data_IF_245975404316
#
_entry.id   IF_245975404316
#
_cell.length_a   1.000
_cell.length_b   1.000
_cell.length_c   1.000
_cell.angle_alpha   90.00
_cell.angle_beta   90.00
_cell.angle_gamma   90.00
#
_symmetry.space_group_name_H-M   'P 1'
#
loop_
_entity.id
_entity.type
_entity.pdbx_description
1 polymer ?
#
# COMPACT_ATOMS: atom_id res chain seq x y z
N UNK A 1 -11.21 -30.42 -7.09
CA UNK A 1 -11.16 -28.62 -6.84
C UNK A 1 -10.66 -27.97 -7.85
N UNK A 2 -9.95 -27.56 -9.02
CA UNK A 2 -9.04 -26.99 -9.37
C UNK A 2 -9.03 -25.52 -8.58
N UNK A 3 -7.89 -25.72 -8.03
CA UNK A 3 -7.46 -24.42 -7.53
C UNK A 3 -6.76 -23.28 -8.40
N UNK A 4 -7.49 -22.30 -9.35
CA UNK A 4 -6.64 -21.58 -9.98
C UNK A 4 -5.52 -20.84 -8.79
N UNK A 5 -4.60 -21.08 -8.96
CA UNK A 5 -3.38 -20.22 -8.23
C UNK A 5 -3.03 -19.16 -8.29
N UNK A 6 -3.35 -18.69 -9.50
CA UNK A 6 -2.63 -17.55 -10.05
C UNK A 6 -3.67 -16.55 -9.63
N UNK A 7 -5.18 -16.28 -9.61
CA UNK A 7 -5.77 -15.91 -9.09
C UNK A 7 -6.07 -15.88 -7.60
N UNK A 8 -5.71 -16.26 -6.68
CA UNK A 8 -5.54 -16.51 -5.23
C UNK A 8 -4.29 -15.54 -5.01
N UNK A 9 -3.23 -15.93 -5.38
CA UNK A 9 -2.09 -14.80 -5.86
C UNK A 9 -2.53 -13.75 -5.73
N UNK A 10 -3.09 -13.30 -7.02
CA UNK A 10 -3.55 -11.93 -6.88
C UNK A 10 -4.31 -10.95 -5.43
N UNK A 11 -5.73 -11.71 -5.42
CA UNK A 11 -6.33 -11.21 -4.33
C UNK A 11 -5.68 -11.47 -3.31
N UNK A 12 -4.86 -11.99 -2.82
CA UNK A 12 -3.33 -12.07 -1.49
C UNK A 12 -2.63 -10.83 -1.23
N UNK A 13 -2.45 -10.45 -2.39
CA UNK A 13 -1.60 -9.11 -2.78
C UNK A 13 -2.27 -8.33 -2.16
N UNK A 14 -3.96 -7.86 -2.59
CA UNK A 14 -4.27 -6.62 -2.05
C UNK A 14 -4.08 -6.02 -0.47
N UNK A 15 -4.09 -4.86 0.11
CA UNK A 15 -3.95 -4.28 0.74
C UNK A 15 -2.68 -4.69 1.66
N UNK A 16 -2.46 -4.28 2.98
CA UNK A 16 -0.92 -4.11 3.84
C UNK A 16 -0.52 -3.43 3.30
N UNK A 17 -0.51 -2.27 2.33
CA UNK A 17 0.18 -1.10 1.67
C UNK A 17 0.63 -0.36 2.79
N UNK A 18 2.36 -0.22 3.05
CA UNK A 18 2.83 0.52 4.12
C UNK A 18 2.40 2.09 4.13
N UNK A 19 2.67 2.70 5.32
CA UNK A 19 2.73 4.14 5.52
C UNK A 19 3.91 4.61 5.20
N UNK A 20 4.03 5.41 4.64
CA UNK A 20 5.34 6.46 4.44
C UNK A 20 5.21 7.81 4.91
N UNK A 21 6.43 8.30 5.53
CA UNK A 21 6.68 9.09 5.68
C UNK A 21 6.51 10.32 4.87
N UNK A 22 6.03 11.39 4.79
CA UNK A 22 6.16 12.03 4.39
C UNK A 22 7.13 13.61 4.64
N UNK A 23 8.21 13.38 4.12
CA UNK A 23 9.23 14.21 5.28
C UNK A 23 9.03 15.80 5.22
N UNK A 24 9.49 16.21 3.63
CA UNK A 24 8.98 17.57 3.56
C UNK A 24 7.87 18.64 4.34
N UNK A 25 6.31 17.74 4.15
CA UNK A 25 4.96 18.14 4.67
C UNK A 25 5.33 18.06 6.01
N UNK A 26 6.05 17.07 6.68
CA UNK A 26 6.13 16.92 8.33
C UNK A 26 7.11 18.12 8.73
N UNK A 27 8.36 17.97 7.71
CA UNK A 27 8.89 18.88 8.41
C UNK A 27 8.39 20.51 8.32
N UNK A 28 7.86 21.02 7.16
CA UNK A 28 7.04 22.13 7.28
C UNK A 28 6.15 22.46 8.34
N UNK A 29 5.38 21.38 8.83
CA UNK A 29 4.29 21.92 9.82
C UNK A 29 4.31 21.31 10.91
N UNK A 30 5.53 20.42 11.27
CA UNK A 30 5.93 19.87 12.99
C UNK A 30 4.97 18.88 13.10
N UNK A 31 3.86 18.65 11.93
CA UNK A 31 3.28 17.29 12.19
C UNK A 31 3.60 15.93 11.69
N UNK A 32 3.43 15.12 12.55
CA UNK A 32 4.06 13.26 11.62
C UNK A 32 2.82 13.35 10.66
N UNK A 33 3.36 13.77 8.79
CA UNK A 33 1.98 13.29 7.82
C UNK A 33 2.45 12.03 7.34
N UNK A 34 2.10 11.28 6.85
CA UNK A 34 2.13 9.99 5.97
C UNK A 34 0.91 9.71 5.25
N UNK A 35 1.51 9.02 4.53
CA UNK A 35 0.82 8.80 2.78
C UNK A 35 1.10 6.94 2.83
N UNK A 36 -0.57 6.66 2.77
CA UNK A 36 -0.83 5.28 2.28
C UNK A 36 -0.48 4.79 0.71
N UNK A 37 0.34 3.95 1.02
CA UNK A 37 0.86 3.46 -0.95
C UNK A 37 0.04 2.60 -1.30
N UNK A 38 -1.32 2.95 -1.57
CA UNK A 38 -2.46 2.07 -2.42
C UNK A 38 -2.04 2.08 -3.44
N UNK A 39 -1.11 2.35 -4.27
CA UNK A 39 -0.50 2.44 -5.91
C UNK A 39 0.41 0.99 -5.80
N UNK A 40 0.40 0.46 -4.26
CA UNK A 40 1.55 -0.79 -4.08
C UNK A 40 0.15 -2.02 -4.62
N UNK A 41 -1.18 -1.91 -4.82
CA UNK A 41 -2.52 -2.93 -4.76
C UNK A 41 -2.35 -3.00 -6.23
N UNK A 42 -2.32 -4.54 -6.51
CA UNK A 42 -2.35 -5.01 -7.80
C UNK A 42 -3.41 -4.33 -8.75
N UNK A 43 -3.47 -3.63 -9.36
CA UNK A 43 -4.28 -2.73 -10.07
C UNK A 43 -3.50 -1.21 -10.32
N UNK A 44 -3.04 -1.12 -9.16
CA UNK A 44 -2.82 0.58 -8.94
C UNK A 44 -3.80 1.36 -8.52
#
# INVERSE_FOLDING_TARGET
MQHNTGTQKLLNAIGNTPLIRLRGVSEATGCDIYGKAEFMNPGG
#
